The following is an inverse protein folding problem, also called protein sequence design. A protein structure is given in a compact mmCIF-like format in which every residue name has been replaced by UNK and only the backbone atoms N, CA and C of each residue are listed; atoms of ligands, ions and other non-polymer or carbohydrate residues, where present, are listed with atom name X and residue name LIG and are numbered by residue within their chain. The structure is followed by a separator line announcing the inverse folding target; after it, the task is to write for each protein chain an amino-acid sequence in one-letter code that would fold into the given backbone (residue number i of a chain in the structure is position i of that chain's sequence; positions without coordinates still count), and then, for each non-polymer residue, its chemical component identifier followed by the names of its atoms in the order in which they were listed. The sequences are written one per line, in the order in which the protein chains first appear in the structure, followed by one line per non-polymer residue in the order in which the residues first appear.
data_IF_650822593978
#
_entry.id   IF_650822593978
#
_cell.length_a   1.000
_cell.length_b   1.000
_cell.length_c   1.000
_cell.angle_alpha   90.00
_cell.angle_beta   90.00
_cell.angle_gamma   90.00
#
_symmetry.space_group_name_H-M   'P 1'
#
loop_
_entity.id
_entity.type
_entity.pdbx_description
1 polymer ?
#
# COMPACT_ATOMS: atom_id res chain seq x y z
N UNK A 1 5.20 -4.00 8.13
CA UNK A 1 5.36 -3.96 9.40
C UNK A 1 4.93 -2.64 10.08
N UNK A 2 3.64 -2.67 11.00
CA UNK A 2 2.59 -1.36 11.74
C UNK A 2 3.50 -1.32 13.16
N UNK A 3 3.70 -0.18 13.45
CA UNK A 3 3.90 -0.07 14.87
C UNK A 3 2.96 1.20 15.23
N UNK A 4 2.11 0.55 16.46
CA UNK A 4 1.69 1.54 17.34
C UNK A 4 2.75 2.22 18.53
N UNK A 5 2.20 3.35 18.70
CA UNK A 5 2.95 4.22 20.21
C UNK A 5 2.24 5.27 20.22
N UNK A 6 1.82 5.80 21.92
CA UNK A 6 0.84 6.76 22.25
C UNK A 6 2.06 7.54 22.01
N UNK A 7 1.10 8.73 21.79
CA UNK A 7 1.61 10.54 20.94
C UNK A 7 2.10 10.91 22.94
N UNK A 8 3.05 10.72 23.46
CA UNK A 8 3.52 11.47 24.96
C UNK A 8 3.28 12.88 25.30
N UNK A 9 3.52 13.27 24.29
CA UNK A 9 2.70 15.07 24.23
C UNK A 9 1.22 15.27 23.75
N UNK A 10 0.17 14.58 24.03
CA UNK A 10 -1.04 14.37 23.83
C UNK A 10 -1.33 13.58 24.92
N UNK A 11 -0.93 13.58 26.53
CA UNK A 11 -1.69 12.85 27.13
C UNK A 11 -3.13 12.71 27.64
N UNK A 12 -3.56 13.38 27.39
CA UNK A 12 -4.92 13.71 27.17
C UNK A 12 -6.12 13.58 26.10
N UNK A 13 -4.86 13.64 24.64
CA UNK A 13 -5.61 12.68 23.52
C UNK A 13 -5.99 11.19 23.68
N UNK A 14 -7.16 10.94 23.79
CA UNK A 14 -7.87 9.90 23.00
C UNK A 14 -7.67 9.10 21.98
N UNK A 15 -6.31 9.36 21.84
CA UNK A 15 -5.70 8.91 20.25
C UNK A 15 -4.66 8.12 19.93
N UNK A 16 -4.52 7.57 19.63
CA UNK A 16 -2.97 7.03 19.23
C UNK A 16 -2.36 6.76 17.83
N UNK A 17 -0.90 7.25 17.64
CA UNK A 17 -0.36 7.03 16.35
C UNK A 17 -0.34 5.97 16.11
N UNK A 18 -0.35 5.35 14.40
CA UNK A 18 -0.06 4.35 13.78
C UNK A 18 0.98 4.63 12.23
N UNK A 19 1.99 3.78 12.43
CA UNK A 19 2.64 3.98 11.10
C UNK A 19 3.18 2.65 10.68
N UNK A 20 3.21 2.58 9.20
CA UNK A 20 3.40 1.38 8.91
C UNK A 20 4.21 2.04 7.07
N UNK A 21 5.22 1.07 6.98
CA UNK A 21 6.08 1.27 5.99
C UNK A 21 6.12 -0.07 4.88
N UNK A 22 5.95 0.11 3.70
CA UNK A 22 5.35 -0.71 2.85
C UNK A 22 6.28 -0.66 1.44
N UNK A 23 6.81 -1.70 0.51
CA UNK A 23 7.21 -1.60 -0.68
C UNK A 23 7.41 -2.54 -1.48
N UNK A 24 7.15 -1.95 -2.91
CA UNK A 24 6.82 -3.36 -3.74
C UNK A 24 7.83 -3.19 -5.13
N UNK A 25 8.54 -4.15 -5.61
CA UNK A 25 9.01 -4.16 -6.76
C UNK A 25 8.11 -3.71 -8.08
N UNK A 26 8.38 -2.93 -9.05
CA UNK A 26 7.67 -2.36 -10.33
C UNK A 26 7.42 -3.78 -11.26
N UNK A 27 5.70 -4.81 -10.93
CA UNK A 27 5.28 -5.74 -11.60
C UNK A 27 4.32 -4.80 -12.34
N UNK A 28 4.26 -3.87 -12.89
CA UNK A 28 3.62 -3.45 -13.78
C UNK A 28 4.86 -2.67 -14.97
N UNK A 29 4.53 -2.54 -16.43
CA UNK A 29 5.48 -1.72 -17.34
C UNK A 29 4.76 0.00 -17.17
N UNK A 30 3.20 0.24 -16.71
CA UNK A 30 3.25 1.49 -16.96
C UNK A 30 3.58 2.42 -15.42
N UNK A 31 4.12 3.50 -15.55
CA UNK A 31 4.93 4.10 -14.07
C UNK A 31 3.65 4.20 -13.33
N UNK A 32 2.96 4.82 -14.07
CA UNK A 32 1.97 5.55 -13.51
C UNK A 32 0.29 5.43 -12.59
N UNK A 33 0.68 3.45 -13.13
CA UNK A 33 -0.44 2.91 -12.72
C UNK A 33 0.20 1.94 -11.46
N UNK A 34 1.78 1.62 -12.03
CA UNK A 34 2.18 1.06 -10.55
C UNK A 34 2.08 2.25 -9.27
N UNK A 35 2.77 3.53 -9.65
CA UNK A 35 2.15 4.49 -8.76
C UNK A 35 1.52 4.78 -7.85
N UNK A 36 -0.17 4.69 -8.25
CA UNK A 36 -1.57 4.14 -7.80
C UNK A 36 -0.92 2.99 -7.26
N UNK A 37 -1.10 1.82 -7.44
CA UNK A 37 -1.20 0.82 -6.88
C UNK A 37 0.04 0.53 -5.60
N UNK A 38 1.04 1.25 -5.95
CA UNK A 38 1.76 1.10 -4.48
C UNK A 38 1.35 1.91 -3.48
N UNK A 39 1.04 3.10 -3.64
CA UNK A 39 0.42 3.73 -2.99
C UNK A 39 -1.27 3.00 -2.43
N UNK A 40 -2.17 2.67 -2.85
CA UNK A 40 -3.13 1.99 -2.65
C UNK A 40 -2.90 0.20 -1.28
N UNK A 41 -1.54 0.06 -1.90
CA UNK A 41 -1.20 -1.06 -1.21
C UNK A 41 -0.89 -0.87 0.37
N UNK A 42 0.24 0.61 0.04
CA UNK A 42 0.70 1.21 1.64
C UNK A 42 -0.13 1.58 2.31
N UNK A 43 -1.33 1.83 1.71
CA UNK A 43 -2.68 2.52 2.44
C UNK A 43 -3.19 1.16 3.19
N UNK A 44 -3.46 0.44 3.11
CA UNK A 44 -4.05 -1.19 2.88
C UNK A 44 -3.82 -1.32 4.62
N UNK A 45 -2.61 -1.29 5.12
CA UNK A 45 -2.47 -1.89 6.44
C UNK A 45 -3.07 -1.03 7.43
N UNK A 46 -3.31 0.59 6.98
CA UNK A 46 -3.79 1.70 8.00
C UNK A 46 -5.45 2.03 7.98
N UNK A 47 -5.89 0.52 6.94
CA UNK A 47 -7.20 0.78 6.52
C UNK A 47 -7.92 -0.75 7.17
N UNK A 48 -6.79 -1.77 7.56
CA UNK A 48 -7.14 -2.90 8.55
C UNK A 48 -7.26 -2.68 9.71
N UNK A 49 -6.26 -1.59 10.23
CA UNK A 49 -6.15 -1.03 11.59
C UNK A 49 -7.49 -0.38 11.98
N UNK A 50 -8.09 0.65 11.46
CA UNK A 50 -9.23 1.72 11.44
C UNK A 50 -8.76 2.92 11.58
N UNK A 51 -7.28 3.12 10.91
CA UNK A 51 -6.67 3.99 11.52
C UNK A 51 -7.17 5.32 10.08
N UNK A 52 -7.24 6.65 10.31
CA UNK A 52 -6.67 7.81 9.39
C UNK A 52 -5.77 7.84 9.08
N UNK A 53 -5.45 7.77 7.81
CA UNK A 53 -3.79 8.31 7.20
C UNK A 53 -4.15 9.59 7.56
N UNK A 54 -3.13 10.17 7.42
CA UNK A 54 -2.45 11.73 7.32
C UNK A 54 -1.57 12.05 6.42
N UNK A 55 -0.11 11.38 6.66
CA UNK A 55 0.77 11.93 6.11
C UNK A 55 1.74 10.78 4.99
N UNK A 56 2.03 10.58 4.42
CA UNK A 56 3.15 9.71 3.42
C UNK A 56 4.71 10.07 3.70
N UNK A 57 5.63 9.62 3.78
CA UNK A 57 6.95 9.67 3.11
C UNK A 57 7.79 9.02 1.95
N UNK A 58 8.09 9.41 0.52
CA UNK A 58 8.65 7.98 -0.10
C UNK A 58 9.47 7.05 -0.26
N UNK A 59 9.20 6.22 -0.67
CA UNK A 59 10.71 5.84 -0.90
C UNK A 59 10.92 5.12 -1.65
N UNK A 60 11.90 5.38 -2.96
CA UNK A 60 11.96 5.24 -4.19
C UNK A 60 13.22 4.51 -4.61
N UNK A 61 12.93 3.79 -5.52
CA UNK A 61 14.34 3.09 -5.64
C UNK A 61 14.49 3.09 -7.56
N UNK A 62 15.29 3.83 -8.53
CA UNK A 62 15.46 4.16 -9.64
C UNK A 62 15.99 3.05 -10.46
N UNK A 63 15.67 2.45 -11.13
CA UNK A 63 16.25 1.55 -12.50
C UNK A 63 17.71 2.65 -12.74
N UNK A 64 18.82 2.26 -12.84
CA UNK A 64 20.05 3.02 -13.78
C UNK A 64 19.91 2.80 -15.27
N UNK A 65 19.33 4.18 -15.57
CA UNK A 65 18.68 4.43 -16.69
C UNK A 65 19.33 5.89 -17.34
N UNK A 66 19.03 6.29 -18.33
CA UNK A 66 19.48 7.45 -18.99
C UNK A 66 18.68 8.34 -18.23
N UNK A 67 19.33 9.94 -17.53
CA UNK A 67 18.75 10.95 -16.86
C UNK A 67 17.12 11.28 -17.05
N UNK A 68 17.14 11.59 -18.58
CA UNK A 68 15.20 11.67 -18.69
C UNK A 68 14.27 10.51 -18.67
N UNK A 69 14.74 9.40 -18.86
CA UNK A 69 14.22 8.05 -18.35
C UNK A 69 13.61 7.88 -17.13
N UNK A 70 14.45 8.47 -15.93
CA UNK A 70 14.31 8.10 -14.96
C UNK A 70 13.61 8.95 -14.08
N UNK A 71 13.55 10.59 -14.83
CA UNK A 71 12.74 11.92 -14.53
C UNK A 71 11.29 11.61 -15.03
N UNK A 72 11.35 10.77 -15.59
CA UNK A 72 10.05 10.34 -16.22
C UNK A 72 9.44 9.31 -15.47
N UNK A 73 9.80 8.27 -15.42
CA UNK A 73 9.63 7.08 -14.45
C UNK A 73 9.26 7.70 -13.06
N UNK A 74 10.26 8.35 -12.46
CA UNK A 74 9.54 9.30 -11.61
C UNK A 74 8.54 10.29 -11.52
N UNK A 75 8.35 10.84 -12.17
CA UNK A 75 7.32 12.14 -12.23
C UNK A 75 5.93 10.92 -12.45
N UNK A 76 6.20 9.97 -13.31
CA UNK A 76 4.69 9.16 -13.43
C UNK A 76 4.42 8.30 -11.98
N UNK A 77 5.33 8.13 -11.62
CA UNK A 77 5.20 6.82 -10.36
C UNK A 77 4.85 7.86 -8.77
N UNK A 78 5.12 8.97 -8.92
CA UNK A 78 4.48 9.97 -7.74
C UNK A 78 3.14 10.47 -8.56
N UNK A 79 2.76 10.87 -9.62
CA UNK A 79 1.32 11.24 -10.21
C UNK A 79 0.70 10.17 -9.46
N UNK A 80 0.50 8.94 -10.18
CA UNK A 80 0.16 8.01 -9.80
C UNK A 80 -0.20 7.81 -8.02
N UNK A 81 0.82 7.75 -7.45
CA UNK A 81 0.46 7.86 -5.59
C UNK A 81 -0.03 9.11 -5.28
N UNK A 82 -0.07 10.10 -5.79
CA UNK A 82 -0.64 11.32 -5.45
C UNK A 82 -2.31 11.42 -5.93
N UNK A 83 -2.71 10.77 -7.17
CA UNK A 83 -3.68 10.45 -7.40
C UNK A 83 -4.64 10.22 -6.65
N UNK A 84 -3.92 8.68 -5.50
CA UNK A 84 -4.52 8.24 -4.58
C UNK A 84 -4.82 8.91 -3.38
N UNK A 85 -3.41 9.27 -2.82
CA UNK A 85 -3.41 9.79 -1.86
C UNK A 85 -4.02 11.23 -1.77
N UNK A 86 -4.05 11.81 -2.85
CA UNK A 86 -5.61 12.83 -2.62
C UNK A 86 -7.00 12.60 -2.78
N UNK A 87 -7.22 11.30 -2.93
CA UNK A 87 -8.73 10.64 -2.42
C UNK A 87 -8.74 10.41 -1.04
N UNK A 88 -7.39 9.44 -0.54
CA UNK A 88 -7.33 9.00 0.53
C UNK A 88 -7.36 10.17 1.84
N UNK A 89 -6.70 11.39 1.31
CA UNK A 89 -7.13 12.54 1.95
C UNK A 89 -5.52 13.03 2.92
N UNK A 90 -4.80 12.18 2.19
CA UNK A 90 -2.92 12.21 2.67
C UNK A 90 -2.10 13.19 2.45
N UNK A 91 -1.74 13.84 2.44
CA UNK A 91 -0.11 14.37 2.42
C UNK A 91 1.27 14.06 1.85
N UNK A 92 1.64 13.60 0.83
CA UNK A 92 2.95 13.63 1.01
C UNK A 92 4.03 14.70 1.43
N UNK A 93 4.67 14.08 2.18
CA UNK A 93 5.69 15.33 2.76
C UNK A 93 6.52 15.43 2.74
N UNK A 94 7.17 14.14 2.03
CA UNK A 94 8.70 13.93 1.27
C UNK A 94 9.33 12.60 1.18
N UNK A 95 10.48 12.39 1.06
CA UNK A 95 10.82 11.23 0.58
C UNK A 95 12.10 10.94 1.06
N UNK A 96 12.45 9.47 0.30
CA UNK A 96 13.82 9.52 -0.32
C UNK A 96 14.02 8.98 -1.60
N UNK A 97 15.08 8.93 -2.30
CA UNK A 97 15.07 8.21 -3.97
C UNK A 97 16.78 8.37 -3.79
N UNK A 98 16.73 6.18 -4.37
CA UNK A 98 17.94 5.67 -4.42
C UNK A 98 17.85 5.53 -5.99
N UNK A 99 18.92 4.80 -6.32
CA UNK A 99 19.32 4.29 -7.88
C UNK A 99 19.57 2.79 -7.60
N UNK A 100 19.05 1.46 -7.86
CA UNK A 100 19.46 0.18 -8.25
C UNK A 100 19.25 -0.50 -9.64
N UNK A 101 18.99 -1.73 -9.55
CA UNK A 101 18.78 -2.65 -11.11
C UNK A 101 17.39 -2.62 -11.36
N UNK A 102 16.59 -2.29 -10.49
CA UNK A 102 15.13 -2.13 -10.91
C UNK A 102 14.34 -1.08 -10.25
N UNK A 103 12.94 -0.74 -10.51
CA UNK A 103 12.64 0.06 -9.84
C UNK A 103 11.78 -0.15 -8.67
N UNK A 104 11.66 0.17 -7.75
CA UNK A 104 10.47 -0.01 -6.72
C UNK A 104 9.75 1.16 -6.23
N UNK A 105 9.00 1.35 -5.41
CA UNK A 105 8.08 2.29 -4.45
C UNK A 105 7.68 1.84 -3.55
N UNK A 106 7.71 2.08 -1.87
CA UNK A 106 6.67 2.17 -1.20
C UNK A 106 6.95 3.95 -0.52
N UNK A 107 6.25 3.09 0.66
CA UNK A 107 5.76 4.35 1.42
C UNK A 107 5.95 4.32 2.90
N UNK A 108 5.84 4.81 3.95
CA UNK A 108 5.87 5.20 5.22
C UNK A 108 4.74 6.22 5.48
N UNK A 109 4.00 5.48 6.04
CA UNK A 109 2.53 6.30 6.21
C UNK A 109 2.30 6.46 7.73
N UNK A 110 1.87 7.54 8.16
CA UNK A 110 1.57 7.93 9.55
C UNK A 110 0.21 8.25 9.37
N UNK A 111 -0.50 7.79 10.31
CA UNK A 111 -2.09 7.55 10.51
C UNK A 111 -2.61 7.97 11.90
N UNK A 112 -3.72 8.23 12.47
CA UNK A 112 -4.33 8.15 14.14
C UNK A 112 -5.30 7.36 14.33
N UNK A 113 -5.59 6.69 15.27
CA UNK A 113 -7.22 6.10 15.65
C UNK A 113 -7.45 6.41 16.67
N UNK A 114 -8.46 6.23 16.95
CA UNK A 114 -8.91 6.55 18.63
C UNK A 114 -9.06 5.73 19.40
N UNK A 115 -8.35 5.57 20.84
CA UNK A 115 -8.18 4.53 21.94
C UNK A 115 -8.90 3.33 21.75
N UNK A 116 -10.27 4.25 21.72
CA UNK A 116 -11.77 3.27 21.97
C UNK A 116 -12.02 2.34 20.56
N UNK A 117 -11.61 3.03 19.59
CA UNK A 117 -11.23 2.07 18.50
C UNK A 117 -10.83 0.74 18.83
N UNK A 118 -11.52 -0.48 18.89
CA UNK A 118 -10.93 -1.60 19.18
C UNK A 118 -9.98 -1.99 17.63
N UNK A 119 -8.67 -2.37 18.06
CA UNK A 119 -7.44 -2.78 17.74
C UNK A 119 -8.79 -4.26 16.77
N UNK A 120 -8.67 -4.08 15.40
CA UNK A 120 -9.32 -5.20 15.09
C UNK A 120 -8.27 -6.50 14.50
N UNK A 121 -7.29 -6.46 14.82
CA UNK A 121 -6.29 -7.66 14.96
C UNK A 121 -6.95 -8.48 15.92
N UNK A 122 -8.35 -8.49 16.33
CA UNK A 122 -9.03 -9.75 17.48
C UNK A 122 -9.16 -10.65 16.18
N UNK A 123 -8.16 -11.49 16.03
CA UNK A 123 -8.88 -13.24 15.79
C UNK A 123 -9.02 -13.12 16.91
N UNK A 124 -10.59 -13.81 16.64
CA UNK A 124 -10.70 -14.44 18.41
C UNK A 124 -9.64 -15.59 18.83
N UNK A 125 -8.90 -15.27 20.00
CA UNK A 125 -8.26 -16.60 19.86
C UNK A 125 -8.26 -17.73 19.93
N UNK A 126 -8.13 -19.33 18.96
CA UNK A 126 -8.74 -20.05 18.93
C UNK A 126 -8.74 -20.39 20.49
N UNK A 127 -9.50 -20.46 21.21
CA UNK A 127 -9.72 -21.07 22.32
C UNK A 127 -11.37 -21.68 21.99
N UNK A 128 -11.50 -22.84 22.35
CA UNK A 128 -12.35 -23.96 22.52
C UNK A 128 -13.56 -23.71 22.43
N UNK A 129 -14.59 -22.36 21.95
CA UNK A 129 -15.82 -22.44 22.34
C UNK A 129 -16.31 -21.21 21.24
N UNK A 130 -15.81 -21.56 20.15
CA UNK A 130 -16.47 -20.54 18.92
C UNK A 130 -16.97 -21.43 18.34
N UNK A 131 -18.14 -20.54 17.90
CA UNK A 131 -19.23 -21.02 16.87
C UNK A 131 -18.27 -20.55 15.46
N UNK A 132 -18.56 -21.65 14.29
CA UNK A 132 -17.59 -21.65 12.98
C UNK A 132 -17.88 -20.20 12.74
N UNK A 133 -16.75 -19.80 12.35
CA UNK A 133 -16.19 -18.56 11.34
C UNK A 133 -16.64 -18.92 9.90
N UNK A 134 -17.00 -18.09 9.77
CA UNK A 134 -16.50 -18.14 8.16
C UNK A 134 -15.79 -16.67 7.47
N UNK A 135 -14.94 -17.27 6.41
CA UNK A 135 -13.88 -16.01 5.63
C UNK A 135 -14.18 -15.95 4.62
N UNK A 136 -14.14 -14.45 4.63
CA UNK A 136 -14.62 -14.10 3.42
C UNK A 136 -13.83 -13.57 2.64
N UNK A 137 -13.16 -13.71 1.34
CA UNK A 137 -12.81 -13.14 0.78
C UNK A 137 -13.58 -11.58 -0.06
N UNK A 138 -12.83 -10.70 -0.13
CA UNK A 138 -13.24 -9.60 -0.90
C UNK A 138 -12.86 -9.10 -2.08
N UNK A 139 -11.87 -10.10 -2.20
CA UNK A 139 -10.95 -9.52 -3.95
C UNK A 139 -10.17 -11.13 -4.01
N UNK A 140 -10.53 -11.50 -5.11
CA UNK A 140 -9.62 -12.66 -5.65
C UNK A 140 -8.24 -12.72 -5.50
N UNK A 141 -8.16 -13.97 -5.26
CA UNK A 141 -6.50 -14.44 -4.85
C UNK A 141 -6.00 -15.00 -6.22
N UNK A 142 -4.41 -14.86 -5.83
CA UNK A 142 -3.37 -15.63 -7.20
C UNK A 142 -2.98 -14.39 -8.21
N UNK A 143 -3.20 -13.05 -7.93
CA UNK A 143 -2.65 -11.97 -8.47
C UNK A 143 -1.59 -12.04 -8.94
N UNK A 144 -0.10 -12.63 -7.88
CA UNK A 144 1.25 -12.67 -8.17
C UNK A 144 1.58 -14.06 -8.87
N UNK A 145 0.45 -14.99 -9.36
CA UNK A 145 0.82 -16.18 -10.11
C UNK A 145 0.48 -15.31 -11.39
N UNK A 146 -0.84 -14.92 -11.54
CA UNK A 146 -1.10 -14.57 -12.76
C UNK A 146 -0.03 -13.64 -13.57
N UNK A 147 0.56 -13.13 -12.95
CA UNK A 147 1.46 -11.78 -13.06
C UNK A 147 2.56 -12.17 -13.91
N UNK A 148 3.26 -13.49 -13.30
CA UNK A 148 3.93 -14.39 -12.93
C UNK A 148 3.98 -14.62 -14.49
N UNK A 149 3.30 -15.48 -14.61
CA UNK A 149 2.72 -16.15 -15.78
C UNK A 149 2.15 -15.03 -17.34
N UNK A 150 1.70 -13.79 -17.20
CA UNK A 150 1.74 -13.05 -17.83
C UNK A 150 3.33 -12.44 -18.47
N UNK A 151 4.11 -12.34 -17.55
CA UNK A 151 5.56 -12.22 -17.81
C UNK A 151 6.56 -13.69 -18.69
N UNK A 152 5.86 -14.14 -19.01
CA UNK A 152 6.27 -15.35 -19.34
C UNK A 152 5.68 -16.04 -20.54
N UNK A 153 4.32 -14.80 -20.85
CA UNK A 153 3.53 -14.92 -21.96
C UNK A 153 2.63 -16.33 -21.90
N UNK A 154 1.81 -16.90 -20.40
CA UNK A 154 1.10 -17.92 -19.94
C UNK A 154 0.07 -17.55 -19.47
N UNK A 155 -0.07 -16.52 -19.36
CA UNK A 155 -1.18 -16.04 -19.38
C UNK A 155 -2.72 -16.28 -19.73
N UNK A 156 -3.77 -16.60 -19.45
CA UNK A 156 -4.92 -16.46 -20.51
C UNK A 156 -5.19 -14.91 -20.53
N UNK A 157 -5.91 -14.89 -21.84
CA UNK A 157 -6.49 -13.74 -22.50
C UNK A 157 -6.74 -12.38 -21.48
N UNK A 158 -6.74 -11.23 -21.37
CA UNK A 158 -7.45 -10.46 -20.47
C UNK A 158 -6.67 -10.60 -18.76
N UNK A 159 -6.05 -11.53 -18.73
CA UNK A 159 -5.81 -12.02 -17.29
C UNK A 159 -4.90 -10.73 -16.45
N UNK A 160 -4.40 -10.11 -17.33
CA UNK A 160 -2.64 -9.11 -17.01
C UNK A 160 -4.25 -7.54 -16.81
N UNK A 161 -4.92 -7.53 -17.44
CA UNK A 161 -6.06 -6.18 -17.04
C UNK A 161 -6.60 -6.48 -16.05
N UNK A 162 -7.67 -7.44 -15.99
CA UNK A 162 -8.01 -8.09 -14.61
C UNK A 162 -7.12 -8.23 -13.37
N UNK A 163 -5.64 -8.41 -13.43
CA UNK A 163 -5.43 -8.47 -12.09
C UNK A 163 -4.85 -6.94 -11.70
N UNK A 164 -4.39 -5.99 -13.13
CA UNK A 164 -4.01 -4.61 -12.57
C UNK A 164 -5.58 -3.86 -12.18
N UNK A 165 -6.92 -3.81 -12.95
CA UNK A 165 -8.15 -3.22 -12.20
C UNK A 165 -8.72 -3.75 -10.56
N UNK A 166 -8.14 -5.57 -10.59
CA UNK A 166 -8.22 -6.13 -8.87
C UNK A 166 -6.91 -5.39 -7.58
N UNK A 167 -5.80 -4.97 -8.29
CA UNK A 167 -4.74 -4.19 -7.63
C UNK A 167 -5.43 -2.67 -7.65
N UNK A 168 -5.80 -1.65 -8.76
CA UNK A 168 -6.29 -0.33 -8.42
C UNK A 168 -7.57 -0.40 -7.88
N UNK A 169 -8.56 -1.47 -7.42
CA UNK A 169 -9.36 -1.42 -6.73
C UNK A 169 -8.74 -1.14 -4.84
N UNK A 170 -9.83 0.04 -4.18
CA UNK A 170 -9.60 0.38 -3.12
C UNK A 170 -10.15 -0.51 -1.76
N UNK A 171 -9.43 -0.74 -0.70
CA UNK A 171 -9.80 -1.48 0.46
C UNK A 171 -10.30 -0.29 1.43
N UNK A 172 -10.53 1.14 1.13
CA UNK A 172 -11.17 2.61 1.58
C UNK A 172 -12.65 2.09 1.07
#
# INVERSE_FOLDING_TARGET
MQAEFPIAEFSDSNQTMVQTIDSISQMISDPFLFGRIAALHSLSDLVVSNTIPLTALSLITLQRAKRNLQESDLTNMLAGAMFEFSRAKVTLIGGHTSQSYENSLGFALTGIKNKSTPSKAYLPSFASNLEPLSVILTKPIGIGLLLAASMRNQAPDGAYQNCVDVMLASNT
#
